data_IF_072961719524
#
_entry.id   IF_072961719524
#
_cell.length_a   1.000
_cell.length_b   1.000
_cell.length_c   1.000
_cell.angle_alpha   90.00
_cell.angle_beta   90.00
_cell.angle_gamma   90.00
#
_symmetry.space_group_name_H-M   'P 1'
#
loop_
_entity.id
_entity.type
_entity.pdbx_description
1 polymer ?
#
# COMPACT_ATOMS: atom_id res chain seq x y z
N UNK A 1 -3.05 26.01 3.33
CA UNK A 1 -3.40 24.57 2.89
C UNK A 1 -3.09 23.53 3.69
N UNK A 2 -4.01 22.62 4.13
CA UNK A 2 -3.86 21.78 4.86
C UNK A 2 -4.18 20.10 4.34
N UNK A 3 -2.83 19.58 4.72
CA UNK A 3 -2.92 18.12 4.44
C UNK A 3 -3.53 17.70 5.35
N UNK A 4 -4.68 16.57 5.12
CA UNK A 4 -5.24 15.84 6.26
C UNK A 4 -4.37 14.05 5.89
N UNK A 5 -4.41 13.43 6.26
CA UNK A 5 -4.05 11.99 6.27
C UNK A 5 -5.12 10.88 6.74
N UNK A 6 -6.11 10.37 5.90
CA UNK A 6 -7.13 9.46 5.85
C UNK A 6 -6.62 7.88 5.77
N UNK A 7 -6.48 7.61 6.81
CA UNK A 7 -6.56 5.89 6.66
C UNK A 7 -7.52 5.01 6.40
N UNK A 8 -7.25 3.90 5.70
CA UNK A 8 -8.59 3.52 5.06
C UNK A 8 -7.59 1.45 5.02
N UNK A 9 -8.40 0.85 5.85
CA UNK A 9 -8.08 -0.03 5.99
C UNK A 9 -8.63 -1.45 5.56
N UNK A 10 -8.31 -2.31 4.44
CA UNK A 10 -8.81 -3.53 3.86
C UNK A 10 -8.43 -4.81 4.33
N UNK A 11 -9.42 -5.40 4.70
CA UNK A 11 -9.23 -7.22 5.18
C UNK A 11 -9.40 -7.88 3.92
N UNK A 12 -8.19 -8.41 3.29
CA UNK A 12 -7.99 -8.94 2.42
C UNK A 12 -7.50 -10.51 2.09
N UNK A 13 -7.98 -11.27 1.34
CA UNK A 13 -6.67 -12.51 1.17
C UNK A 13 -5.26 -12.19 0.46
N UNK A 14 -4.13 -13.10 1.28
CA UNK A 14 -2.99 -13.01 0.26
C UNK A 14 -2.81 -12.77 -0.78
N UNK A 15 -3.38 -13.65 -1.60
CA UNK A 15 -3.79 -13.74 -3.21
C UNK A 15 -4.26 -12.17 -4.05
N UNK A 16 -4.79 -11.30 -3.04
CA UNK A 16 -5.40 -10.17 -3.80
C UNK A 16 -4.32 -9.35 -3.38
N UNK A 17 -3.68 -9.42 -2.23
CA UNK A 17 -2.64 -8.12 -1.54
C UNK A 17 -1.71 -7.35 -2.77
N UNK A 18 -0.87 -8.48 -3.69
CA UNK A 18 -0.27 -7.71 -4.68
C UNK A 18 -0.98 -6.33 -5.33
N UNK A 19 -1.89 -7.63 -5.92
CA UNK A 19 -2.98 -6.51 -6.63
C UNK A 19 -3.76 -5.21 -6.18
N UNK A 20 -3.92 -5.06 -5.07
CA UNK A 20 -4.68 -4.08 -4.66
C UNK A 20 -3.53 -3.52 -4.43
N UNK A 21 -1.95 -3.46 -3.78
CA UNK A 21 -1.08 -2.80 -3.61
C UNK A 21 -0.46 -2.23 -4.40
N UNK A 22 -0.77 -2.67 -5.93
CA UNK A 22 -0.31 -1.97 -7.60
C UNK A 22 -1.08 -1.09 -7.71
N UNK A 23 -2.76 -1.56 -7.54
CA UNK A 23 -3.54 -0.06 -7.52
C UNK A 23 -3.49 0.67 -6.82
N UNK A 24 -2.92 1.19 -5.61
CA UNK A 24 -3.05 1.79 -4.59
C UNK A 24 -1.58 2.74 -5.15
N UNK A 25 -0.49 2.04 -5.41
CA UNK A 25 0.85 2.56 -5.97
C UNK A 25 0.52 3.46 -6.87
N UNK A 26 -0.45 2.80 -7.97
CA UNK A 26 -0.08 3.66 -8.91
C UNK A 26 -1.32 4.87 -9.45
N UNK A 27 -2.35 4.97 -8.27
CA UNK A 27 -2.77 5.72 -8.53
C UNK A 27 -1.86 7.12 -7.56
N UNK A 28 -0.78 7.07 -6.97
CA UNK A 28 -0.19 7.62 -6.47
C UNK A 28 -0.45 9.09 -5.38
N UNK A 29 -1.76 8.73 -4.64
CA UNK A 29 -2.00 9.74 -3.57
C UNK A 29 -1.89 8.59 -1.94
N UNK A 30 -1.28 7.68 -2.12
CA UNK A 30 -0.45 6.97 -0.81
C UNK A 30 0.33 7.53 -0.11
N UNK A 31 0.56 7.42 0.66
CA UNK A 31 1.76 8.25 1.61
C UNK A 31 2.31 6.85 2.15
N UNK A 32 1.55 5.98 2.65
CA UNK A 32 2.47 4.72 3.58
C UNK A 32 1.10 3.83 3.46
N UNK A 33 2.08 2.75 2.96
CA UNK A 33 0.78 1.33 2.99
C UNK A 33 1.47 0.61 4.23
N UNK A 34 0.77 -0.18 5.16
CA UNK A 34 1.24 -1.13 6.53
C UNK A 34 0.12 -2.43 5.79
N UNK A 35 0.84 -3.48 6.05
CA UNK A 35 0.65 -4.74 5.91
C UNK A 35 0.40 -5.66 7.25
N UNK A 36 -0.36 -5.60 7.78
CA UNK A 36 -0.70 -6.20 9.33
C UNK A 36 -1.11 -7.81 8.64
N UNK A 37 -0.85 -8.73 10.10
CA UNK A 37 -1.58 -10.06 9.76
C UNK A 37 -1.07 -10.60 11.68
N UNK A 38 -2.43 -10.71 11.94
CA UNK A 38 -2.71 -11.42 12.86
C UNK A 38 -2.02 -10.38 14.21
N UNK A 39 -2.42 -8.97 13.90
CA UNK A 39 -2.56 -8.22 14.90
C UNK A 39 -1.03 -8.06 14.98
N UNK A 40 0.32 -8.00 13.91
CA UNK A 40 1.56 -7.49 14.07
C UNK A 40 2.03 -7.11 12.48
N UNK A 41 2.60 -5.96 12.80
CA UNK A 41 2.87 -5.39 11.50
C UNK A 41 3.94 -6.12 11.02
N UNK A 42 3.66 -6.57 9.71
CA UNK A 42 4.86 -7.72 8.42
C UNK A 42 6.00 -6.72 7.96
N UNK A 43 5.09 -5.64 7.17
CA UNK A 43 5.95 -4.73 6.72
C UNK A 43 5.20 -3.25 6.62
N UNK A 44 5.77 -2.45 6.40
CA UNK A 44 5.30 -0.72 6.39
C UNK A 44 6.60 0.31 5.14
N UNK A 45 5.64 0.50 4.30
CA UNK A 45 6.17 0.87 2.79
C UNK A 45 5.73 2.47 3.35
N UNK A 46 6.85 3.22 3.07
CA UNK A 46 6.60 5.06 2.64
C UNK A 46 6.67 5.09 1.24
N UNK A 47 5.49 5.64 0.79
CA UNK A 47 5.37 6.16 -0.57
C UNK A 47 5.51 7.33 -0.86
N UNK A 48 6.41 7.51 -2.08
CA UNK A 48 6.15 8.67 -2.27
C UNK A 48 5.03 10.14 -3.37
N UNK A 49 4.08 10.82 -2.56
CA UNK A 49 3.00 10.94 -3.27
C UNK A 49 3.14 11.65 -3.88
N UNK A 50 2.73 11.90 -5.55
CA UNK A 50 2.57 12.71 -6.73
C UNK A 50 3.11 11.65 -7.72
N UNK A 51 3.78 10.61 -7.35
CA UNK A 51 4.67 9.87 -8.27
C UNK A 51 3.33 8.63 -8.68
N UNK A 52 2.93 8.70 -9.75
CA UNK A 52 1.63 7.95 -10.35
C UNK A 52 2.11 7.19 -11.65
N UNK A 53 1.08 5.87 -11.93
CA UNK A 53 1.60 5.33 -12.80
C UNK A 53 2.54 4.13 -13.04
N UNK A 54 2.57 4.03 -14.41
CA UNK A 54 3.62 2.98 -14.50
C UNK A 54 5.22 3.62 -13.83
N UNK A 55 5.22 4.91 -13.62
CA UNK A 55 6.83 5.20 -13.56
C UNK A 55 6.30 4.76 -12.00
N UNK A 56 5.53 5.06 -11.21
CA UNK A 56 5.41 4.53 -10.11
C UNK A 56 5.48 3.11 -9.71
N UNK A 57 4.90 2.12 -10.42
CA UNK A 57 5.31 1.12 -10.35
C UNK A 57 6.73 0.49 -10.77
N UNK A 58 7.53 1.25 -11.77
CA UNK A 58 8.49 1.04 -11.85
C UNK A 58 9.74 1.03 -10.42
N UNK A 59 9.05 2.72 -9.87
CA UNK A 59 9.90 2.90 -8.94
C UNK A 59 9.96 1.74 -7.93
N UNK A 60 9.10 1.20 -7.92
CA UNK A 60 8.29 0.27 -6.48
C UNK A 60 8.68 -1.46 -6.78
N UNK A 61 9.28 -1.32 -7.81
CA UNK A 61 9.21 -2.42 -8.30
C UNK A 61 9.81 -4.19 -6.86
N UNK A 62 10.72 -3.20 -6.47
CA UNK A 62 11.53 -4.00 -5.85
C UNK A 62 10.58 -4.51 -4.77
N UNK A 63 9.96 -3.32 -3.86
CA UNK A 63 8.86 -3.27 -3.02
C UNK A 63 8.00 -4.33 -3.24
N UNK A 64 7.30 -4.25 -4.16
CA UNK A 64 6.04 -5.07 -4.44
C UNK A 64 6.28 -6.64 -4.90
N UNK A 65 7.82 -7.43 -5.18
CA UNK A 65 7.99 -8.31 -5.31
C UNK A 65 8.63 -8.91 -3.39
N UNK A 66 8.80 -7.93 -2.55
CA UNK A 66 8.53 -8.44 -1.39
C UNK A 66 7.55 -8.58 -1.04
N UNK A 67 6.37 -7.63 -1.52
CA UNK A 67 4.83 -8.30 -1.15
C UNK A 67 4.65 -9.27 -1.35
N UNK A 68 4.60 -9.72 -2.45
CA UNK A 68 4.55 -10.61 -3.53
C UNK A 68 4.61 -11.74 -2.59
N UNK A 69 5.86 -11.94 -2.40
CA UNK A 69 6.38 -13.35 -1.62
C UNK A 69 5.70 -13.36 0.00
N UNK A 70 5.50 -11.99 0.45
CA UNK A 70 4.84 -12.30 1.97
C UNK A 70 3.32 -12.85 1.57
N UNK A 71 2.54 -12.12 0.46
CA UNK A 71 0.95 -12.61 -0.26
C UNK A 71 1.62 -14.20 -0.33
N UNK A 72 2.23 -14.73 -0.54
CA UNK A 72 2.45 -16.47 -0.71
C UNK A 72 2.11 -17.16 0.30
N UNK A 73 2.76 -16.86 1.36
CA UNK A 73 2.91 -17.28 2.51
C UNK A 73 1.62 -16.87 3.98
N UNK A 74 0.79 -16.10 3.36
CA UNK A 74 -0.28 -15.63 4.15
C UNK A 74 -1.83 -15.72 3.47
N UNK A 75 -2.56 -15.81 4.35
CA UNK A 75 -4.17 -16.54 3.74
C UNK A 75 -4.64 -15.42 4.05
N UNK A 76 -4.79 -14.56 4.78
CA UNK A 76 -5.41 -13.03 5.01
C UNK A 76 -4.40 -12.17 5.83
N UNK A 77 -5.40 -10.82 5.67
CA UNK A 77 -4.36 -9.70 6.21
C UNK A 77 -4.96 -8.25 5.98
N UNK A 78 -4.47 -7.62 6.51
CA UNK A 78 -5.12 -6.26 6.77
C UNK A 78 -4.24 -5.14 6.12
N UNK A 79 -4.83 -4.45 5.07
CA UNK A 79 -3.92 -3.49 4.27
C UNK A 79 -4.45 -2.37 5.17
N UNK A 80 -3.22 -1.60 5.58
CA UNK A 80 -3.63 -0.15 5.91
C UNK A 80 -2.93 1.00 5.15
N UNK A 81 -3.47 2.18 4.76
CA UNK A 81 -3.46 2.99 3.52
C UNK A 81 -3.54 3.77 3.88
N UNK A 82 -2.40 4.78 4.59
CA UNK A 82 -2.57 6.20 4.62
C UNK A 82 -2.19 7.10 3.57
N UNK A 83 -3.70 7.57 2.96
CA UNK A 83 -3.95 8.50 1.90
C UNK A 83 -3.64 9.71 2.40
N UNK A 84 -2.68 10.80 1.73
CA UNK A 84 -3.09 12.18 1.51
C UNK A 84 -4.07 12.88 0.72
N UNK A 85 -4.89 13.80 2.20
CA UNK A 85 -6.03 14.54 1.01
C UNK A 85 -5.49 16.03 1.44
N UNK A 86 -5.76 16.97 0.48
CA UNK A 86 -5.35 18.15 0.22
C UNK A 86 -7.01 18.73 0.48
N UNK A 87 -7.25 19.45 1.60
CA UNK A 87 -7.91 20.79 1.46
C UNK A 87 -7.68 22.11 0.57
N UNK A 88 -8.42 22.07 -0.66
CA UNK A 88 -8.54 23.13 -1.45
C UNK A 88 -9.43 24.91 -0.80
#
# INVERSE_FOLDING_TARGET
MTEEIRKEEFKIDGTELLKKVKEIIKEGDARRIIIDHEGKTLLEVPLTVGVAGVTALAVFAPTLVAIGAIAGLITRCTLIVEKVERAE
#
